data_IF_385950685114
#
_entry.id   IF_385950685114
#
_cell.length_a   1.000
_cell.length_b   1.000
_cell.length_c   1.000
_cell.angle_alpha   90.00
_cell.angle_beta   90.00
_cell.angle_gamma   90.00
#
_symmetry.space_group_name_H-M   'P 1'
#
loop_
_entity.id
_entity.type
_entity.pdbx_description
1 polymer ?
#
# COMPACT_ATOMS: atom_id res chain seq x y z
N UNK A 1 8.77 5.14 9.79
CA UNK A 1 8.42 5.16 8.75
C UNK A 1 6.59 5.86 8.62
N UNK A 2 6.27 6.09 7.76
CA UNK A 2 4.97 6.07 7.72
C UNK A 2 4.55 5.00 8.31
N UNK A 3 3.42 4.91 8.87
CA UNK A 3 2.61 4.17 9.22
C UNK A 3 1.12 3.54 8.27
N UNK A 4 0.86 2.12 8.29
CA UNK A 4 -0.40 1.61 7.81
C UNK A 4 -1.20 2.23 7.38
N UNK A 5 -2.05 3.13 7.59
CA UNK A 5 -2.77 3.86 8.04
C UNK A 5 -2.90 5.07 6.20
N UNK A 6 -1.66 5.46 6.67
CA UNK A 6 -1.17 6.21 5.46
C UNK A 6 -0.72 5.66 4.11
N UNK A 7 0.23 4.36 3.91
CA UNK A 7 0.09 3.68 3.12
C UNK A 7 -1.72 2.97 2.34
N UNK A 8 -1.83 2.50 3.39
CA UNK A 8 -4.01 2.57 2.63
C UNK A 8 -4.23 3.55 2.10
N UNK A 9 -4.34 4.74 2.73
CA UNK A 9 -4.95 6.07 2.54
C UNK A 9 -4.12 6.07 0.97
N UNK A 10 -3.17 6.16 1.05
CA UNK A 10 -2.58 6.36 -0.77
C UNK A 10 -2.51 5.65 -1.66
N UNK A 11 -2.66 4.28 -1.29
CA UNK A 11 -3.23 3.83 -2.37
C UNK A 11 -4.59 3.84 -2.34
N UNK A 12 -5.51 4.07 -1.45
CA UNK A 12 -7.36 4.32 -1.70
C UNK A 12 -7.17 5.40 -2.83
N UNK A 13 -6.55 6.58 -2.05
CA UNK A 13 -5.95 7.84 -3.11
C UNK A 13 -6.18 7.58 -4.78
N UNK A 14 -5.07 6.54 -4.91
CA UNK A 14 -4.16 6.66 -6.31
C UNK A 14 -5.72 5.91 -6.90
N UNK A 15 -6.29 4.38 -6.15
CA UNK A 15 -7.18 3.54 -6.79
C UNK A 15 -8.54 4.47 -7.54
N UNK A 16 -9.00 5.33 -6.55
CA UNK A 16 -10.02 6.49 -6.91
C UNK A 16 -9.81 7.48 -7.77
N UNK A 17 -8.61 7.53 -8.38
CA UNK A 17 -8.13 8.95 -9.49
C UNK A 17 -8.73 8.23 -10.55
N UNK A 18 -8.97 9.64 -11.28
CA UNK A 18 -9.00 8.56 -13.46
C UNK A 18 -7.11 9.28 -13.18
N UNK A 19 -6.25 8.06 -13.68
CA UNK A 19 -4.90 7.86 -14.21
C UNK A 19 -4.58 6.48 -14.57
N UNK A 20 -3.45 6.20 -15.00
CA UNK A 20 -2.81 5.54 -16.19
C UNK A 20 -3.20 4.52 -15.40
N UNK A 21 -2.48 4.38 -14.11
CA UNK A 21 -2.04 3.48 -13.34
C UNK A 21 -3.31 2.72 -12.59
N UNK A 22 -4.28 3.74 -12.33
CA UNK A 22 -5.68 3.56 -11.53
C UNK A 22 -6.42 2.93 -12.93
N UNK A 23 -6.22 2.99 -14.16
CA UNK A 23 -6.70 2.17 -14.86
C UNK A 23 -6.13 1.02 -15.66
N UNK A 24 -4.90 0.76 -14.94
CA UNK A 24 -3.98 -0.41 -15.26
C UNK A 24 -4.11 -1.39 -14.27
N UNK A 25 -4.44 -0.81 -12.79
CA UNK A 25 -4.42 -1.73 -11.84
C UNK A 25 -6.49 -2.75 -11.94
N UNK A 26 -6.18 -3.91 -12.10
CA UNK A 26 -7.39 -5.03 -12.84
C UNK A 26 -7.65 -5.69 -11.48
N UNK A 27 -7.02 -6.24 -10.31
CA UNK A 27 -7.22 -6.46 -9.62
C UNK A 27 -6.85 -5.75 -7.87
N UNK A 28 -7.53 -4.90 -7.37
CA UNK A 28 -7.46 -3.95 -6.26
C UNK A 28 -7.44 -4.92 -5.00
N UNK A 29 -7.37 -5.80 -4.85
CA UNK A 29 -7.49 -6.70 -3.46
C UNK A 29 -5.71 -7.05 -3.45
N UNK A 30 -5.45 -7.49 -4.76
CA UNK A 30 -3.84 -7.92 -4.98
C UNK A 30 -2.72 -5.89 -4.69
N UNK A 31 -3.55 -5.50 -5.14
CA UNK A 31 -2.87 -3.74 -5.43
C UNK A 31 -2.70 -2.91 -3.99
N UNK A 32 -4.00 -3.61 -2.84
CA UNK A 32 -4.17 -2.87 -1.77
C UNK A 32 -3.58 -4.06 -1.03
N UNK A 33 -3.50 -5.32 -1.04
CA UNK A 33 -2.66 -5.82 -0.21
C UNK A 33 -1.01 -5.72 -0.39
N UNK A 34 -1.00 -5.30 -1.61
CA UNK A 34 1.32 -4.98 -1.87
C UNK A 34 1.08 -3.85 -0.74
N UNK A 35 0.44 -2.77 -1.01
CA UNK A 35 1.11 -2.08 -0.10
C UNK A 35 1.24 -1.47 1.21
N UNK A 36 1.15 -3.03 1.88
CA UNK A 36 1.71 -2.86 3.02
C UNK A 36 3.04 -4.39 3.34
N UNK A 37 3.17 -5.28 2.00
CA UNK A 37 4.10 -6.21 1.92
C UNK A 37 5.54 -5.99 2.61
N UNK A 38 6.12 -5.14 2.38
CA UNK A 38 7.65 -4.24 2.90
C UNK A 38 7.89 -4.61 4.12
N UNK A 39 6.69 -4.25 4.79
CA UNK A 39 6.63 -4.15 6.25
C UNK A 39 6.18 -5.70 7.17
N UNK A 40 5.59 -6.35 5.99
CA UNK A 40 5.12 -8.10 6.64
C UNK A 40 6.16 -8.92 7.75
N UNK A 41 7.27 -8.73 6.96
CA UNK A 41 8.51 -9.52 7.42
C UNK A 41 9.31 -8.90 8.20
N UNK A 42 9.25 -7.48 8.27
CA UNK A 42 10.17 -6.66 8.83
C UNK A 42 9.66 -6.99 10.69
N UNK A 43 8.64 -7.49 10.54
CA UNK A 43 8.21 -7.94 12.29
C UNK A 43 7.18 -7.41 13.01
N UNK A 44 6.86 -6.03 12.96
CA UNK A 44 6.53 -4.99 13.91
C UNK A 44 5.25 -5.15 14.10
N UNK A 45 4.64 -5.41 12.71
CA UNK A 45 2.61 -5.59 12.88
C UNK A 45 2.20 -6.69 12.52
N UNK A 46 2.62 -7.39 11.71
CA UNK A 46 2.25 -8.78 11.64
C UNK A 46 2.66 -10.30 12.92
N UNK A 47 1.58 -10.19 13.43
CA UNK A 47 2.23 -11.42 14.38
C UNK A 47 2.93 -12.47 14.49
N UNK A 48 2.99 -13.30 14.49
CA UNK A 48 4.11 -14.80 14.70
C UNK A 48 4.93 -14.15 13.57
N UNK A 49 5.70 -13.74 12.99
CA UNK A 49 6.59 -13.79 12.13
C UNK A 49 8.04 -14.59 12.30
N UNK A 50 7.92 -15.96 11.90
CA UNK A 50 9.00 -16.71 12.41
C UNK A 50 10.33 -16.38 12.10
N UNK A 51 10.48 -15.99 10.26
CA UNK A 51 11.74 -15.97 10.14
C UNK A 51 11.62 -14.33 9.14
N UNK A 52 11.92 -13.39 10.07
CA UNK A 52 12.10 -11.72 9.52
C UNK A 52 13.16 -11.77 9.04
N UNK A 53 12.42 -10.96 8.11
CA UNK A 53 13.69 -10.09 6.48
C UNK A 53 14.36 -8.82 6.85
N UNK A 54 15.03 -8.77 7.09
CA UNK A 54 15.95 -7.13 7.84
C UNK A 54 15.15 -6.49 6.72
N UNK A 55 15.07 -4.98 7.32
CA UNK A 55 14.24 -4.08 6.47
C UNK A 55 14.93 -3.51 4.70
N UNK A 56 16.26 -3.16 5.48
CA UNK A 56 17.28 -3.27 3.54
C UNK A 56 16.88 -4.18 2.98
N UNK A 57 16.26 -5.43 2.86
CA UNK A 57 15.89 -6.46 2.14
C UNK A 57 14.56 -6.13 1.74
N UNK A 58 13.33 -5.44 2.60
CA UNK A 58 12.36 -5.55 1.95
C UNK A 58 11.96 -4.49 1.04
N UNK A 59 12.79 -3.20 1.80
CA UNK A 59 12.57 -2.27 1.00
C UNK A 59 13.74 -1.90 0.06
N UNK A 60 14.77 -2.58 -0.40
CA UNK A 60 15.63 -2.33 -1.53
C UNK A 60 17.23 -1.20 -0.65
N UNK A 61 16.58 -1.08 1.13
CA UNK A 61 17.45 0.57 0.92
C UNK A 61 19.03 -0.11 1.64
N UNK A 62 19.57 1.45 1.44
CA UNK A 62 21.02 1.06 2.51
C UNK A 62 20.81 1.27 4.05
N UNK A 63 21.58 0.68 4.82
CA UNK A 63 21.47 0.86 6.34
C UNK A 63 22.27 2.24 6.23
N UNK A 64 20.89 2.94 6.58
CA UNK A 64 21.29 4.00 7.23
C UNK A 64 20.37 4.72 8.13
N UNK A 65 20.02 6.02 8.76
CA UNK A 65 19.12 6.02 10.29
C UNK A 65 17.87 6.95 9.89
N UNK A 66 17.61 7.43 8.54
CA UNK A 66 16.88 7.24 8.06
C UNK A 66 16.88 6.57 6.34
N UNK A 67 16.46 5.16 5.92
CA UNK A 67 16.70 4.50 4.79
C UNK A 67 15.49 4.90 3.48
N UNK A 68 16.34 5.43 2.47
CA UNK A 68 15.39 5.41 1.19
C UNK A 68 15.41 4.33 0.37
N UNK A 69 14.01 4.06 0.24
CA UNK A 69 13.92 2.69 -0.72
C UNK A 69 14.29 2.76 -1.95
N UNK A 70 15.31 2.15 -2.91
CA UNK A 70 15.14 2.14 -4.08
C UNK A 70 14.23 1.31 -5.05
N UNK A 71 13.25 2.54 -4.96
CA UNK A 71 12.07 2.14 -5.77
C UNK A 71 11.81 1.63 -7.63
N UNK A 72 13.23 2.57 -7.52
CA UNK A 72 13.64 2.35 -9.37
C UNK A 72 14.55 0.71 -9.47
N UNK A 73 14.90 0.22 -8.73
CA UNK A 73 15.43 -0.91 -8.92
C UNK A 73 14.71 -1.72 -8.45
N UNK A 74 13.93 -1.53 -7.67
CA UNK A 74 12.81 -2.61 -7.45
C UNK A 74 11.24 -2.61 -8.77
N UNK A 75 11.57 -1.32 -9.48
CA UNK A 75 10.86 -1.62 -10.47
C UNK A 75 11.29 -2.08 -11.85
N UNK A 76 12.93 -2.32 -12.22
CA UNK A 76 13.27 -2.65 -13.18
C UNK A 76 13.29 -4.34 -12.50
N UNK A 77 13.48 -4.79 -11.39
CA UNK A 77 13.68 -6.09 -11.22
C UNK A 77 12.58 -6.89 -11.32
N UNK A 78 11.26 -5.97 -10.59
CA UNK A 78 10.12 -7.05 -10.61
C UNK A 78 9.02 -6.42 -11.30
N UNK A 79 8.65 -5.23 -11.46
CA UNK A 79 7.50 -4.43 -12.22
C UNK A 79 7.83 -4.56 -13.57
N UNK A 80 8.76 -4.21 -14.46
CA UNK A 80 9.12 -4.17 -15.63
C UNK A 80 9.11 -5.53 -16.25
N UNK A 81 9.38 -6.40 -16.10
CA UNK A 81 9.76 -7.98 -16.60
C UNK A 81 8.16 -8.42 -16.42
N UNK A 82 7.42 -8.45 -15.48
CA UNK A 82 5.70 -8.40 -15.01
C UNK A 82 4.75 -8.08 -16.09
N UNK A 83 4.93 -6.63 -16.72
CA UNK A 83 4.36 -5.55 -17.30
C UNK A 83 4.28 -6.51 -19.04
N UNK A 84 5.70 -6.85 -19.24
CA UNK A 84 6.22 -7.16 -20.54
C UNK A 84 5.13 -8.39 -20.97
N UNK A 85 4.92 -9.36 -20.18
CA UNK A 85 3.76 -10.19 -20.18
C UNK A 85 2.40 -9.70 -20.36
N UNK A 86 2.03 -8.71 -19.79
CA UNK A 86 0.59 -7.87 -20.30
C UNK A 86 -0.25 -8.28 -20.44
N UNK A 87 -0.60 -9.09 -18.77
CA UNK A 87 -1.54 -9.76 -18.46
C UNK A 87 -3.13 -9.18 -18.71
N UNK A 88 -3.97 -9.89 -18.95
CA UNK A 88 -5.59 -9.17 -19.14
C UNK A 88 -6.52 -10.08 -18.72
N UNK A 89 -5.63 -10.37 -17.47
CA UNK A 89 -6.60 -11.15 -15.67
C UNK A 89 -8.06 -10.26 -15.87
N UNK A 90 -9.61 -11.36 -15.50
CA UNK A 90 -10.56 -10.71 -14.97
C UNK A 90 -10.71 -9.55 -13.93
N UNK A 91 -11.25 -8.40 -13.91
CA UNK A 91 -11.22 -7.57 -12.49
C UNK A 91 -11.32 -8.15 -11.90
N UNK A 92 -10.84 -7.39 -9.87
CA UNK A 92 -11.25 -8.23 -8.66
C UNK A 92 -11.41 -6.85 -8.00
N UNK A 93 -12.39 -6.52 -7.61
CA UNK A 93 -12.90 -5.41 -6.30
C UNK A 93 -11.99 -5.77 -5.05
N UNK A 94 -11.31 -4.81 -4.13
CA UNK A 94 -11.77 -4.83 -2.73
C UNK A 94 -12.95 -4.69 -2.98
N UNK A 95 -13.32 -4.84 -1.07
CA UNK A 95 -14.33 -4.40 -0.61
C UNK A 95 -14.24 -3.46 0.82
N UNK A 96 -15.18 -2.78 1.15
CA UNK A 96 -15.21 -1.90 2.46
C UNK A 96 -15.34 -2.35 3.73
N UNK A 97 -15.05 -2.05 4.63
CA UNK A 97 -16.07 -1.89 6.21
C UNK A 97 -17.17 -1.91 6.26
N UNK A 98 -17.40 -0.82 5.41
CA UNK A 98 -18.86 0.03 5.01
C UNK A 98 -20.00 -1.46 4.47
N UNK A 99 -19.37 -1.89 3.40
CA UNK A 99 -19.99 -2.88 2.48
C UNK A 99 -20.22 -4.51 3.36
N UNK A 100 -19.21 -4.44 3.69
CA UNK A 100 -18.96 -5.51 4.87
C UNK A 100 -20.41 -5.55 5.85
N UNK A 101 -20.07 -4.31 6.83
CA UNK A 101 -20.76 -3.87 7.46
C UNK A 101 -22.62 -4.00 6.67
N UNK A 102 -22.62 -3.31 5.95
CA UNK A 102 -24.24 -3.61 4.82
C UNK A 102 -24.65 -4.60 4.76
N UNK A 103 -23.02 -5.74 4.40
CA UNK A 103 -24.33 -7.11 4.32
C UNK A 103 -24.15 -8.26 4.99
N UNK A 104 -23.77 -7.98 6.33
CA UNK A 104 -23.86 -8.41 7.79
C UNK A 104 -25.03 -7.60 7.91
N UNK A 105 -25.35 -6.19 7.85
CA UNK A 105 -27.04 -5.72 8.45
C UNK A 105 -28.17 -6.33 7.67
N UNK A 106 -28.09 -6.48 6.43
CA UNK A 106 -29.20 -7.37 5.59
C UNK A 106 -29.12 -8.83 6.11
N UNK A 107 -28.58 -9.37 6.50
CA UNK A 107 -28.66 -10.83 6.90
C UNK A 107 -29.24 -10.72 8.80
N UNK A 108 -29.03 -10.02 9.21
CA UNK A 108 -29.34 -9.98 10.39
C UNK A 108 -30.87 -9.01 10.84
N UNK A 109 -30.67 -8.14 9.52
CA UNK A 109 -32.20 -7.46 9.64
C UNK A 109 -32.52 -6.77 8.48
N UNK A 110 -33.18 -8.03 7.94
CA UNK A 110 -33.61 -8.42 6.12
C UNK A 110 -35.18 -7.78 6.25
N UNK A 111 -35.86 -7.10 7.26
CA UNK A 111 -37.18 -6.34 7.71
C UNK A 111 -36.96 -4.96 6.85
N UNK A 112 -35.43 -4.30 7.56
CA UNK A 112 -35.30 -2.64 6.98
C UNK A 112 -34.66 -3.07 5.33
N UNK A 113 -34.83 -3.83 4.68
CA UNK A 113 -34.02 -4.16 3.23
C UNK A 113 -35.35 -5.14 2.04
N UNK A 114 -36.44 -4.84 2.60
CA UNK A 114 -37.85 -5.54 2.19
C UNK A 114 -37.62 -5.25 0.94
N UNK A 115 -37.60 -3.78 0.57
CA UNK A 115 -37.46 -3.37 -1.33
C UNK A 115 -36.41 -3.03 -1.34
N UNK A 116 -34.86 -3.09 -1.14
CA UNK A 116 -33.93 -2.53 -1.46
C UNK A 116 -33.11 -3.87 -2.20
N UNK A 117 -32.21 -3.35 -3.60
CA UNK A 117 -32.12 -4.46 -4.04
C UNK A 117 -30.75 -4.93 -3.31
N UNK A 118 -30.65 -6.06 -4.04
CA UNK A 118 -30.07 -7.15 -3.43
C UNK A 118 -27.85 -6.79 -3.55
N UNK A 119 -26.96 -6.60 -2.44
CA UNK A 119 -26.19 -6.17 -2.35
C UNK A 119 -25.30 -7.19 -3.58
N UNK A 120 -24.75 -6.92 -4.35
CA UNK A 120 -23.68 -8.17 -4.90
C UNK A 120 -22.77 -8.90 -4.13
N UNK A 121 -22.62 -10.15 -3.94
CA UNK A 121 -21.95 -11.17 -3.61
C UNK A 121 -20.34 -10.53 -4.72
N UNK A 122 -18.88 -10.62 -3.74
CA UNK A 122 -17.66 -11.07 -5.09
C UNK A 122 -18.18 -11.78 -6.22
N UNK A 123 -17.35 -11.27 -6.97
CA UNK A 123 -17.22 -12.35 -8.60
C UNK A 123 -16.90 -13.37 -8.39
N UNK A 124 -17.81 -14.42 -9.35
CA UNK A 124 -16.55 -15.88 -9.45
C UNK A 124 -15.01 -15.69 -9.91
N UNK A 125 -15.33 -14.18 -10.60
CA UNK A 125 -13.75 -13.77 -11.30
C UNK A 125 -12.92 -13.45 -10.08
N UNK A 126 -13.05 -13.11 -9.09
CA UNK A 126 -12.25 -12.84 -7.69
C UNK A 126 -11.56 -13.91 -7.46
N UNK A 127 -12.32 -15.08 -7.27
CA UNK A 127 -11.96 -16.61 -7.21
C UNK A 127 -11.24 -17.71 -8.00
N UNK A 128 -11.01 -16.78 -9.13
CA UNK A 128 -10.36 -17.33 -10.40
C UNK A 128 -9.07 -17.76 -10.21
N UNK A 129 -8.69 -19.03 -10.59
CA UNK A 129 -7.05 -19.37 -10.73
C UNK A 129 -6.63 -19.78 -11.98
N UNK A 130 -7.35 -19.11 -13.30
CA UNK A 130 -6.73 -18.88 -14.29
C UNK A 130 -5.79 -17.94 -14.58
N UNK A 131 -4.70 -18.83 -15.44
CA UNK A 131 -3.31 -18.22 -15.10
C UNK A 131 -2.90 -17.00 -15.75
N UNK A 132 -3.90 -16.04 -16.38
CA UNK A 132 -3.75 -14.83 -16.55
C UNK A 132 -4.47 -13.72 -15.61
N UNK A 133 -5.27 -14.37 -15.14
CA UNK A 133 -5.69 -13.81 -13.89
C UNK A 133 -4.84 -13.57 -12.48
N UNK A 134 -4.25 -15.13 -12.37
CA UNK A 134 -3.02 -14.61 -11.35
C UNK A 134 -1.93 -13.88 -11.63
N UNK A 135 -1.47 -13.93 -12.66
CA UNK A 135 -0.52 -13.27 -13.73
C UNK A 135 -1.23 -11.73 -13.38
N UNK A 136 -1.88 -11.46 -13.45
CA UNK A 136 -2.33 -10.00 -13.21
C UNK A 136 -2.47 -9.92 -11.74
N UNK A 137 -2.69 -10.36 -10.45
CA UNK A 137 -3.23 -10.48 -9.41
C UNK A 137 -1.35 -10.01 -8.98
N UNK A 138 -0.25 -11.01 -9.76
CA UNK A 138 1.12 -10.87 -9.17
C UNK A 138 1.28 -9.77 -9.54
N UNK A 139 1.06 -8.76 -10.87
CA UNK A 139 1.46 -7.65 -11.22
C UNK A 139 1.18 -6.57 -10.86
N UNK A 140 -0.56 -6.60 -10.19
CA UNK A 140 -0.80 -5.71 -9.36
C UNK A 140 -0.34 -5.66 -7.83
N UNK A 141 0.40 -6.82 -7.17
CA UNK A 141 0.72 -6.83 -6.34
C UNK A 141 1.85 -6.33 -5.84
N UNK A 142 2.46 -6.79 -7.18
CA UNK A 142 4.13 -6.28 -7.07
C UNK A 142 3.67 -4.28 -7.37
N UNK A 143 2.45 -4.01 -7.95
CA UNK A 143 2.53 -2.50 -8.03
C UNK A 143 1.95 -1.77 -7.03
N UNK A 144 1.56 -2.66 -6.09
CA UNK A 144 1.35 -2.46 -4.91
C UNK A 144 2.64 -2.45 -3.92
N UNK A 145 3.56 -3.28 -4.09
CA UNK A 145 4.53 -3.27 -3.29
C UNK A 145 5.50 -2.20 -3.72
N UNK A 146 5.56 -1.80 -4.97
CA UNK A 146 6.57 -0.33 -5.46
C UNK A 146 6.01 0.45 -5.27
N UNK A 147 4.30 1.04 -5.54
CA UNK A 147 3.78 2.45 -4.41
C UNK A 147 4.15 2.57 -2.98
N UNK A 148 4.25 1.72 -2.35
CA UNK A 148 4.94 1.47 -0.95
C UNK A 148 6.35 2.00 -0.84
N UNK A 149 7.33 1.44 -1.74
CA UNK A 149 8.68 1.71 -1.58
C UNK A 149 8.72 3.21 -2.42
N UNK A 150 7.83 3.80 -3.22
CA UNK A 150 8.09 5.22 -3.93
C UNK A 150 7.71 6.08 -2.83
N UNK A 151 6.12 5.83 -1.47
CA UNK A 151 6.03 6.63 -1.08
C UNK A 151 6.96 6.74 0.65
N UNK A 152 7.57 5.50 0.60
CA UNK A 152 8.86 5.74 1.61
C UNK A 152 9.82 6.43 1.43
N UNK A 153 10.24 6.33 0.27
CA UNK A 153 11.10 7.45 -0.13
C UNK A 153 11.36 8.75 -0.48
N UNK A 154 9.63 8.50 -0.82
CA UNK A 154 9.47 10.25 -0.76
C UNK A 154 9.17 11.16 0.35
N UNK A 155 9.01 10.14 1.01
CA UNK A 155 8.37 10.58 2.82
C UNK A 155 9.97 10.75 3.61
N UNK A 156 10.38 9.78 3.62
CA UNK A 156 11.99 9.59 3.76
C UNK A 156 13.13 10.76 3.08
N UNK A 157 12.69 11.31 2.27
CA UNK A 157 13.89 12.00 1.48
C UNK A 157 13.26 13.63 1.83
N UNK A 158 11.67 13.71 2.50
CA UNK A 158 11.08 14.93 2.21
C UNK A 158 11.71 15.42 3.83
N UNK A 159 11.59 14.46 4.75
CA UNK A 159 11.99 14.16 6.05
C UNK A 159 13.27 14.65 5.85
N UNK A 160 14.36 14.11 5.49
CA UNK A 160 15.71 14.52 5.87
C UNK A 160 15.82 16.05 5.22
N UNK A 161 14.98 16.55 3.90
CA UNK A 161 15.45 18.08 3.26
C UNK A 161 14.94 19.15 4.77
N UNK A 162 13.67 18.48 5.52
CA UNK A 162 12.99 18.83 6.39
C UNK A 162 14.45 19.38 7.78
N UNK A 163 14.97 17.96 8.09
CA UNK A 163 15.83 18.18 8.59
C UNK A 163 17.15 18.57 8.88
N UNK A 164 17.79 18.78 7.69
CA UNK A 164 18.96 20.28 7.14
C UNK A 164 18.52 21.12 7.19
N UNK A 165 16.70 20.98 6.61
CA UNK A 165 16.58 23.04 6.81
C UNK A 165 16.32 23.42 8.24
N UNK A 166 16.00 22.90 9.03
CA UNK A 166 16.20 22.84 10.60
C UNK A 166 16.83 22.66 11.74
N UNK A 167 18.02 22.19 11.33
CA UNK A 167 18.79 22.07 12.13
C UNK A 167 18.92 20.46 12.88
N UNK A 168 17.93 19.87 12.81
CA UNK A 168 17.76 18.50 13.27
C UNK A 168 18.79 17.10 13.13
N UNK A 169 19.27 16.56 14.32
CA UNK A 169 20.24 15.03 13.66
C UNK A 169 19.79 14.11 14.07
N UNK A 170 19.33 13.07 13.39
CA UNK A 170 18.96 11.70 13.27
C UNK A 170 19.54 11.34 15.07
N UNK A 171 18.56 11.29 16.28
CA UNK A 171 18.72 10.59 17.38
C UNK A 171 17.35 9.69 17.69
N UNK A 172 17.47 8.85 19.05
CA UNK A 172 16.32 8.57 19.28
C UNK A 172 14.83 8.83 19.79
N UNK A 173 15.10 9.99 20.09
CA UNK A 173 14.09 10.87 20.37
C UNK A 173 13.52 11.68 19.42
N UNK A 174 14.12 11.91 18.01
CA UNK A 174 13.91 12.59 16.90
C UNK A 174 13.02 11.21 16.51
N UNK A 175 13.35 10.22 16.01
CA UNK A 175 12.68 8.60 15.78
C UNK A 175 10.95 8.46 16.57
N UNK A 176 11.36 8.95 17.83
CA UNK A 176 10.14 8.78 18.70
C UNK A 176 8.86 9.95 18.35
N UNK A 177 9.45 11.03 18.42
CA UNK A 177 9.13 12.54 17.31
C UNK A 177 8.24 12.33 16.31
N UNK A 178 9.28 11.88 15.48
CA UNK A 178 8.37 11.28 14.10
C UNK A 178 7.30 10.38 13.62
N UNK A 179 7.87 9.28 14.53
CA UNK A 179 6.83 8.18 14.45
C UNK A 179 5.66 8.52 15.05
N UNK A 180 5.63 9.44 16.21
CA UNK A 180 3.92 9.77 16.68
C UNK A 180 3.69 10.78 16.03
N UNK A 181 4.56 11.38 15.48
CA UNK A 181 3.85 12.35 14.24
C UNK A 181 3.14 11.95 12.93
N UNK A 182 3.75 10.86 12.68
CA UNK A 182 3.25 9.87 11.49
C UNK A 182 2.00 9.26 12.02
N UNK A 183 2.06 8.75 13.25
CA UNK A 183 0.49 8.17 14.11
C UNK A 183 -0.43 9.36 13.71
N UNK A 184 -0.36 9.99 14.59
CA UNK A 184 -1.22 10.87 14.45
C UNK A 184 -1.54 11.39 12.86
N UNK A 185 -0.93 12.03 11.98
CA UNK A 185 -1.65 12.11 10.77
C UNK A 185 -1.74 10.98 10.11
N UNK A 186 -1.78 9.94 10.05
CA UNK A 186 -2.22 8.46 9.82
C UNK A 186 -3.45 8.50 10.17
N UNK A 187 -3.55 8.90 11.45
CA UNK A 187 -5.29 8.54 11.62
C UNK A 187 -6.32 9.87 11.74
N UNK A 188 -5.82 10.68 11.23
CA UNK A 188 -6.84 11.59 10.10
C UNK A 188 -7.46 11.23 9.07
N UNK A 189 -6.47 10.34 8.64
CA UNK A 189 -7.01 10.08 7.34
C UNK A 189 -7.90 8.95 7.10
N UNK A 190 -9.25 9.08 7.34
CA UNK A 190 -10.15 8.26 7.19
C UNK A 190 -10.08 7.37 5.43
N UNK A 191 -10.23 5.95 5.96
CA UNK A 191 -9.20 4.53 5.66
C UNK A 191 -10.68 3.86 5.34
N UNK A 192 -11.37 2.92 4.46
CA UNK A 192 -12.48 2.05 4.11
C UNK A 192 -12.08 0.75 3.89
N UNK A 193 -11.22 0.42 2.37
CA UNK A 193 -10.99 -0.62 1.91
C UNK A 193 -10.05 -1.70 2.73
N UNK A 194 -10.57 -3.11 2.74
CA UNK A 194 -10.05 -4.15 3.43
C UNK A 194 -9.61 -5.05 1.91
N UNK A 195 -8.46 -5.82 1.97
CA UNK A 195 -8.25 -7.00 1.00
C UNK A 195 -9.33 -8.02 1.22
N UNK A 196 -10.01 -8.78 0.30
CA UNK A 196 -10.74 -10.06 0.20
C UNK A 196 -9.53 -11.25 0.58
N UNK A 197 -9.59 -12.24 1.11
CA UNK A 197 -9.27 -13.47 1.48
C UNK A 197 -9.33 -14.05 0.45
N UNK A 198 -8.82 -14.51 -1.14
CA UNK A 198 -9.13 -15.06 -2.04
C UNK A 198 -8.02 -16.29 -2.74
N UNK A 199 -8.13 -16.86 -2.96
CA UNK A 199 -7.11 -17.93 -3.67
C UNK A 199 -6.65 -17.28 -4.44
N UNK A 200 -7.00 -16.27 -5.69
CA UNK A 200 -5.88 -15.91 -6.46
C UNK A 200 -5.53 -15.24 -5.59
N UNK A 201 -5.47 -13.99 -4.68
CA UNK A 201 -4.30 -13.28 -4.02
C UNK A 201 -3.54 -14.19 -3.33
N UNK A 202 -3.68 -15.68 -2.68
CA UNK A 202 -2.83 -16.31 -2.42
C UNK A 202 -1.82 -16.62 -3.19
N UNK A 203 -2.05 -17.31 -4.22
CA UNK A 203 -1.40 -17.67 -5.27
C UNK A 203 -0.64 -16.34 -5.79
N UNK A 204 -0.85 -15.37 -5.32
CA UNK A 204 -0.29 -14.32 -6.04
C UNK A 204 1.39 -13.97 -5.14
N UNK A 205 0.74 -13.67 -4.08
CA UNK A 205 1.14 -13.79 -3.03
C UNK A 205 2.43 -14.86 -2.68
N UNK A 206 2.14 -15.97 -2.89
CA UNK A 206 3.49 -17.19 -2.79
C UNK A 206 4.48 -16.79 -3.89
N UNK A 207 3.67 -16.10 -5.17
CA UNK A 207 4.73 -16.18 -6.42
C UNK A 207 4.97 -15.04 -6.61
N UNK A 208 5.06 -13.88 -5.03
CA UNK A 208 6.05 -12.70 -5.25
C UNK A 208 7.45 -12.64 -5.13
N UNK A 209 7.87 -12.00 -6.26
CA UNK A 209 9.03 -12.60 -6.87
C UNK A 209 10.35 -12.27 -6.06
N UNK A 210 10.40 -10.78 -5.12
CA UNK A 210 11.64 -10.96 -4.22
C UNK A 210 11.70 -11.65 -2.78
N UNK A 211 10.20 -12.35 -2.72
CA UNK A 211 10.04 -13.44 -1.39
C UNK A 211 8.66 -13.76 -1.20
N UNK A 212 8.52 -15.41 -1.34
CA UNK A 212 7.33 -15.93 -1.02
C UNK A 212 6.25 -15.35 0.24
N UNK A 213 5.34 -14.79 0.12
CA UNK A 213 4.32 -15.10 1.52
C UNK A 213 3.40 -16.21 1.64
N UNK A 214 3.47 -16.86 2.35
CA UNK A 214 2.70 -18.09 2.80
C UNK A 214 0.98 -17.26 3.36
N UNK A 215 0.56 -18.65 2.77
CA UNK A 215 -1.34 -17.92 3.15
C UNK A 215 -1.47 -17.69 4.39
N UNK A 216 -0.61 -18.15 5.52
CA UNK A 216 -0.80 -17.99 6.94
C UNK A 216 -0.12 -16.45 7.19
N UNK A 217 0.14 -15.59 6.55
CA UNK A 217 0.88 -14.40 6.65
C UNK A 217 -0.12 -13.62 5.92
N UNK A 218 -0.94 -13.74 4.50
CA UNK A 218 -1.49 -13.51 4.14
C UNK A 218 -2.77 -13.01 4.85
N UNK A 219 -3.54 -14.07 5.58
CA UNK A 219 -4.66 -13.90 6.54
C UNK A 219 -3.92 -12.87 7.71
N UNK A 220 -2.68 -13.75 8.29
CA UNK A 220 -2.76 -12.43 9.07
C UNK A 220 -2.88 -11.04 8.98
N UNK A 221 -1.72 -10.94 8.00
CA UNK A 221 -1.89 -9.45 7.37
C UNK A 221 -3.40 -8.94 6.97
N UNK A 222 -4.40 -9.52 6.46
CA UNK A 222 -5.47 -9.10 6.59
C UNK A 222 -6.20 -8.95 7.50
N UNK A 223 -6.25 -9.64 8.37
CA UNK A 223 -6.65 -9.19 9.73
C UNK A 223 -6.04 -8.26 10.40
N UNK A 224 -4.80 -7.75 10.52
CA UNK A 224 -4.16 -6.21 10.54
C UNK A 224 -4.35 -5.26 10.23
N UNK A 225 -4.61 -5.14 8.59
CA UNK A 225 -5.36 -3.94 8.13
C UNK A 225 -6.75 -4.24 8.13
N UNK A 226 -7.60 -5.11 8.44
CA UNK A 226 -9.24 -5.45 9.01
C UNK A 226 -9.30 -4.17 10.23
N UNK A 227 -8.38 -4.14 11.16
CA UNK A 227 -8.31 -3.85 12.58
C UNK A 227 -7.80 -2.33 12.02
N UNK A 228 -7.13 -2.16 11.68
CA UNK A 228 -6.66 -0.82 11.37
C UNK A 228 -7.53 -0.48 10.55
N UNK A 229 -8.93 -0.40 9.88
CA UNK A 229 -9.46 0.41 9.03
C UNK A 229 -10.98 0.75 9.45
N UNK A 230 -11.10 -0.49 10.74
CA UNK A 230 -12.25 -0.51 11.49
C UNK A 230 -12.06 0.47 12.29
N UNK A 231 -10.67 0.61 12.99
CA UNK A 231 -10.53 1.59 14.16
C UNK A 231 -9.60 3.04 13.89
N UNK A 232 -10.45 2.72 12.62
CA UNK A 232 -9.66 3.98 11.64
C UNK A 232 -10.43 5.09 10.67
N UNK A 233 -11.51 5.84 11.74
CA UNK A 233 -12.52 6.70 10.47
C UNK A 233 -12.21 7.98 10.43
N UNK A 234 -10.90 8.31 10.32
CA UNK A 234 -10.52 9.79 9.96
C UNK A 234 -10.91 10.41 10.85
N UNK A 235 -9.63 10.59 12.23
CA UNK A 235 -9.98 11.77 13.25
C UNK A 235 -9.93 12.92 12.70
N UNK A 236 -10.88 13.91 12.59
CA UNK A 236 -10.58 15.59 12.21
C UNK A 236 -9.33 16.03 13.27
N UNK A 237 -9.33 15.77 14.42
CA UNK A 237 -8.66 16.81 15.79
C UNK A 237 -7.59 14.98 15.76
N UNK A 238 -6.45 16.22 16.34
CA UNK A 238 -5.07 15.82 16.66
C UNK A 238 -4.28 16.68 17.81
N UNK A 239 -3.48 16.33 18.66
CA UNK A 239 -2.76 16.99 19.27
C UNK A 239 -1.53 17.68 18.54
N UNK A 240 -0.98 18.88 18.54
CA UNK A 240 0.04 19.48 17.79
C UNK A 240 1.18 18.30 17.56
N UNK A 241 1.68 18.87 16.52
CA UNK A 241 2.88 17.92 16.11
C UNK A 241 4.19 18.16 16.59
N UNK A 242 4.67 17.35 17.31
CA UNK A 242 6.42 17.66 17.64
C UNK A 242 7.33 17.64 16.82
N UNK A 243 7.46 17.92 15.53
CA UNK A 243 8.40 17.68 14.86
C UNK A 243 8.21 17.95 13.86
N UNK A 244 7.37 17.63 12.90
CA UNK A 244 6.83 18.25 11.78
C UNK A 244 5.68 19.03 11.92
N UNK A 245 4.95 19.39 10.45
CA UNK A 245 4.05 20.08 10.40
C UNK A 245 3.07 20.04 9.64
N UNK A 246 1.72 20.34 9.85
CA UNK A 246 0.70 20.04 9.11
C UNK A 246 0.47 20.06 7.25
N UNK A 247 1.42 21.45 7.14
CA UNK A 247 1.80 21.71 5.61
C UNK A 247 2.62 20.63 5.48
N UNK A 248 4.08 20.06 6.06
CA UNK A 248 4.58 19.58 5.81
C UNK A 248 4.11 17.77 5.08
N UNK A 249 3.10 17.40 5.87
CA UNK A 249 2.08 16.36 5.55
C UNK A 249 1.33 16.34 4.78
N UNK A 250 0.44 17.48 4.49
CA UNK A 250 -0.25 17.74 3.48
C UNK A 250 0.59 17.53 1.86
N UNK A 251 1.38 18.93 1.80
CA UNK A 251 2.46 18.50 0.92
C UNK A 251 3.17 17.09 0.46
N UNK A 252 3.61 16.86 1.57
CA UNK A 252 4.71 15.49 0.59
C UNK A 252 3.29 14.12 0.69
N UNK A 253 2.35 13.84 1.42
CA UNK A 253 1.24 13.18 1.37
C UNK A 253 0.92 13.36 -0.54
N UNK A 254 0.47 14.53 -0.90
CA UNK A 254 -0.06 14.82 -2.36
C UNK A 254 1.39 14.77 -3.48
N UNK A 255 2.65 14.81 -2.84
CA UNK A 255 4.14 14.66 -3.47
C UNK A 255 4.14 13.14 -3.57
N UNK A 256 3.43 12.17 -2.91
CA UNK A 256 3.44 10.81 -2.87
C UNK A 256 2.65 10.64 -4.35
N UNK A 257 1.17 11.00 -3.95
CA UNK A 257 0.59 10.24 -5.02
C UNK A 257 0.73 10.98 -6.34
N UNK A 258 1.34 12.07 -6.75
CA UNK A 258 1.41 12.57 -8.01
C UNK A 258 2.52 12.51 -8.91
N UNK A 259 3.64 11.96 -7.30
CA UNK A 259 5.14 11.40 -8.18
C UNK A 259 4.44 9.67 -8.61
N UNK A 260 3.99 9.11 -7.80
CA UNK A 260 3.64 7.68 -8.08
C UNK A 260 2.68 7.68 -9.51
N UNK A 261 1.98 8.58 -9.72
CA UNK A 261 1.36 8.51 -10.85
C UNK A 261 1.80 8.85 -11.87
N UNK A 262 3.00 10.10 -12.24
CA UNK A 262 3.31 10.45 -13.24
C UNK A 262 4.51 9.21 -13.64
N UNK A 263 5.51 8.99 -12.75
CA UNK A 263 6.21 7.67 -12.60
C UNK A 263 5.95 6.36 -13.48
N UNK A 264 4.49 5.89 -12.75
CA UNK A 264 4.09 4.78 -13.64
C UNK A 264 3.87 5.13 -15.03
N UNK A 265 3.07 6.12 -15.28
CA UNK A 265 2.92 6.75 -16.52
C UNK A 265 4.35 7.26 -17.52
N UNK A 266 5.23 7.51 -17.20
CA UNK A 266 6.19 7.55 -17.99
C UNK A 266 7.13 6.47 -18.20
N UNK A 267 7.18 5.62 -17.21
CA UNK A 267 7.70 4.32 -17.20
C UNK A 267 6.96 3.29 -18.41
N UNK A 268 5.28 3.18 -18.31
CA UNK A 268 4.75 2.61 -19.12
C UNK A 268 4.77 3.08 -20.86
N UNK A 269 5.27 4.24 -20.61
CA UNK A 269 5.25 4.94 -21.68
C UNK A 269 6.62 4.91 -22.66
N UNK A 270 7.82 4.74 -22.04
CA UNK A 270 8.77 4.26 -21.93
C UNK A 270 9.50 3.38 -21.98
N UNK A 271 8.48 1.47 -22.18
CA UNK A 271 8.88 0.40 -22.01
C UNK A 271 10.57 0.09 -22.02
N UNK A 272 11.18 -0.43 -21.71
CA UNK A 272 12.77 -0.85 -21.36
C UNK A 272 14.17 0.34 -21.46
N UNK A 273 13.32 1.53 -21.49
CA UNK A 273 14.19 2.37 -20.49
C UNK A 273 14.32 2.01 -18.56
N UNK A 274 15.86 1.81 -18.80
CA UNK A 274 16.14 1.50 -17.13
C UNK A 274 14.98 2.75 -16.06
N UNK A 275 14.58 2.14 -15.27
CA UNK A 275 13.93 3.35 -14.22
C UNK A 275 14.91 4.25 -13.38
N UNK A 276 14.53 5.59 -13.68
CA UNK A 276 15.45 6.75 -12.54
C UNK A 276 14.60 6.60 -11.19
N UNK A 277 15.29 7.19 -10.18
CA UNK A 277 14.56 7.45 -9.10
C UNK A 277 13.62 8.91 -9.04
N UNK A 278 12.44 8.30 -8.70
CA UNK A 278 11.61 9.13 -8.83
C UNK A 278 11.23 10.57 -8.27
N UNK A 279 12.30 10.52 -7.07
CA UNK A 279 12.79 11.70 -5.96
C UNK A 279 13.98 11.79 -5.91
N UNK A 280 14.90 13.00 -6.52
CA UNK A 280 16.44 12.95 -6.17
C UNK A 280 16.71 12.98 -4.74
N UNK A 281 17.52 12.23 -4.49
CA UNK A 281 18.63 12.30 -3.05
C UNK A 281 18.84 13.83 -3.16
N UNK A 282 19.21 14.33 -1.85
CA UNK A 282 20.54 15.60 -2.05
C UNK A 282 20.94 14.79 -1.16
#
# INVERSE_FOLDING_TARGET
MPSWNIHIAQTERLLDRTSVLADSVRDRNAFLFGCVVPDIFVGYMVPGIADPIPYRITHFAKPEPIPKPREHEFWDTYVAPLLKSSPTGAPAAATSIIEERERLNRVHYPQRYKYAEPVAGPGASEFSLASEDVAQSLLDLTLGVWSHLVADTVWNTRVNQYLEAHGGKPCEEFRIKKQGDFDWFGKTLGIVSIPRATNRLYTAATRFGQYPIHNEYVLKTIGVMHEIVRENPGEPDHPPYRLLTEEFFDATFTDVIELTEAGFAERVAAPGTPALPLIASC
#
